data_IF_352399410636
#
_entry.id   IF_352399410636
#
_cell.length_a   1.000
_cell.length_b   1.000
_cell.length_c   1.000
_cell.angle_alpha   90.00
_cell.angle_beta   90.00
_cell.angle_gamma   90.00
#
_symmetry.space_group_name_H-M   'P 1'
#
loop_
_entity.id
_entity.type
_entity.pdbx_description
1 polymer ?
#
# COMPACT_ATOMS: atom_id res chain seq x y z
N UNK A 1 5.15 19.50 11.62
CA UNK A 1 3.44 19.19 12.20
C UNK A 1 3.80 17.73 13.56
N UNK A 2 3.87 18.30 15.02
CA UNK A 2 4.10 17.20 15.92
C UNK A 2 2.90 16.00 15.95
N UNK A 3 3.06 14.79 14.98
CA UNK A 3 2.19 13.66 14.96
C UNK A 3 2.37 12.89 16.37
N UNK A 4 1.10 13.07 17.27
CA UNK A 4 1.05 12.15 18.17
C UNK A 4 0.76 10.71 17.75
N UNK A 5 1.45 10.08 17.40
CA UNK A 5 1.13 8.11 17.45
C UNK A 5 0.94 7.52 18.06
N UNK A 6 0.10 6.92 17.98
CA UNK A 6 -0.77 6.14 19.32
C UNK A 6 0.35 4.87 18.76
N UNK A 7 0.70 4.12 19.92
CA UNK A 7 1.81 2.77 19.34
C UNK A 7 0.60 1.25 20.14
N UNK A 8 0.73 0.39 19.85
CA UNK A 8 0.08 -0.86 20.62
C UNK A 8 1.41 -1.41 21.16
N UNK A 9 1.15 -1.79 22.52
CA UNK A 9 2.63 -1.99 22.82
C UNK A 9 2.69 -3.56 22.88
N UNK A 10 1.73 -4.49 22.30
CA UNK A 10 1.59 -6.02 21.56
C UNK A 10 1.12 -6.30 20.08
N UNK A 11 1.87 -7.08 19.61
CA UNK A 11 1.13 -7.56 18.45
C UNK A 11 -0.25 -8.29 18.44
N UNK A 12 -1.40 -6.82 17.85
CA UNK A 12 -2.67 -7.62 17.67
C UNK A 12 -3.22 -8.44 16.80
N UNK A 13 -3.94 -9.53 17.06
CA UNK A 13 -4.44 -10.04 15.79
C UNK A 13 -5.39 -9.21 15.01
N UNK A 14 -5.89 -9.43 14.05
CA UNK A 14 -6.77 -8.25 13.46
C UNK A 14 -8.11 -8.01 14.06
N UNK A 15 -8.79 -8.79 14.32
CA UNK A 15 -9.99 -8.47 14.87
C UNK A 15 -9.43 -7.77 16.12
N UNK A 16 -8.69 -7.94 16.84
CA UNK A 16 -7.70 -6.98 18.22
C UNK A 16 -7.58 -5.52 17.26
N UNK A 17 -6.94 -5.84 16.29
CA UNK A 17 -6.78 -4.06 15.59
C UNK A 17 -7.94 -3.66 15.18
N UNK A 18 -8.86 -4.40 14.28
CA UNK A 18 -10.30 -3.88 14.21
C UNK A 18 -11.17 -3.45 14.92
N UNK A 19 -11.05 -4.02 16.48
CA UNK A 19 -11.89 -3.15 17.60
C UNK A 19 -11.29 -2.06 18.11
N UNK A 20 -10.06 -2.20 18.42
CA UNK A 20 -8.97 -0.50 18.97
C UNK A 20 -9.41 0.30 17.94
N UNK A 21 -9.04 0.38 16.28
CA UNK A 21 -9.38 1.22 15.47
C UNK A 21 -11.00 2.26 15.41
N UNK A 22 -12.05 0.93 16.30
CA UNK A 22 -13.12 1.20 16.44
C UNK A 22 -13.50 2.09 17.67
N UNK A 23 -13.17 1.61 18.76
CA UNK A 23 -12.58 2.76 19.78
C UNK A 23 -11.95 4.25 19.26
N UNK A 24 -10.99 4.18 18.84
CA UNK A 24 -10.36 5.22 18.88
C UNK A 24 -10.90 5.98 18.13
N UNK A 25 -11.87 5.69 16.91
CA UNK A 25 -12.78 6.58 15.90
C UNK A 25 -13.70 6.75 16.41
N UNK A 26 -14.44 5.93 17.25
CA UNK A 26 -15.75 6.95 18.39
C UNK A 26 -15.31 7.82 19.46
N UNK A 27 -14.10 7.93 19.63
CA UNK A 27 -13.35 8.75 20.96
C UNK A 27 -13.28 10.28 20.02
N UNK A 28 -13.30 9.97 18.41
CA UNK A 28 -12.58 11.10 17.95
C UNK A 28 -11.16 11.26 17.38
N UNK A 29 -10.74 9.94 17.19
CA UNK A 29 -9.22 10.15 17.04
C UNK A 29 -8.95 9.43 15.59
N UNK A 30 -8.53 9.94 14.39
CA UNK A 30 -8.31 9.46 13.33
C UNK A 30 -7.72 8.20 13.01
N UNK A 31 -7.86 7.40 12.93
CA UNK A 31 -6.46 6.43 13.24
C UNK A 31 -6.00 6.54 11.39
N UNK A 32 -4.89 6.92 10.59
CA UNK A 32 -4.33 6.26 9.69
C UNK A 32 -3.52 5.23 9.39
N UNK A 33 -4.05 4.45 9.14
CA UNK A 33 -3.87 3.25 8.26
C UNK A 33 -2.86 3.27 7.28
N UNK A 34 -1.22 3.42 7.48
CA UNK A 34 -0.47 3.77 6.25
C UNK A 34 -0.52 2.32 5.51
N UNK A 35 -0.94 1.44 5.76
CA UNK A 35 -0.80 0.45 4.35
C UNK A 35 -2.24 0.86 4.13
N UNK A 36 -2.92 1.74 4.18
CA UNK A 36 -4.00 1.83 2.75
C UNK A 36 -3.42 2.69 1.23
N UNK A 37 -3.58 1.64 0.55
CA UNK A 37 -3.19 2.48 -0.88
C UNK A 37 -3.74 3.34 -1.37
N UNK A 38 -3.16 4.13 -1.75
CA UNK A 38 -3.63 5.06 -2.30
C UNK A 38 -4.58 4.75 -3.59
N UNK A 39 -5.66 5.82 -3.73
CA UNK A 39 -6.88 5.33 -5.16
C UNK A 39 -5.80 5.07 -6.55
N UNK A 40 -4.80 6.04 -6.78
CA UNK A 40 -3.67 5.90 -7.90
C UNK A 40 -3.17 4.59 -7.84
N UNK A 41 -2.81 4.13 -6.28
CA UNK A 41 -1.78 2.75 -6.23
C UNK A 41 -3.00 0.90 -6.36
N UNK A 42 -3.97 1.95 -6.32
CA UNK A 42 -5.21 0.55 -6.21
C UNK A 42 -5.53 0.45 -7.48
N UNK A 43 -5.51 1.46 -8.75
CA UNK A 43 -6.10 1.07 -10.02
C UNK A 43 -4.60 0.79 -10.74
N UNK A 44 -3.46 1.20 -10.49
CA UNK A 44 -2.54 1.23 -11.19
C UNK A 44 -1.88 -1.17 -10.74
N UNK A 45 -2.44 -1.34 -9.85
CA UNK A 45 -2.37 -2.77 -9.29
C UNK A 45 -3.17 -3.23 -10.16
N UNK A 46 -4.27 -3.00 -10.19
CA UNK A 46 -5.70 -3.76 -10.92
C UNK A 46 -5.64 -3.53 -12.00
N UNK A 47 -4.91 -2.29 -13.10
CA UNK A 47 -4.29 -2.56 -14.60
C UNK A 47 -3.62 -3.24 -14.71
N UNK A 48 -2.00 -3.40 -14.05
CA UNK A 48 -1.17 -4.42 -14.17
C UNK A 48 -2.15 -6.33 -14.03
N UNK A 49 -2.77 -6.07 -13.15
CA UNK A 49 -3.18 -7.35 -13.26
C UNK A 49 -4.07 -8.11 -14.52
N UNK A 50 -4.63 -6.44 -15.10
CA UNK A 50 -5.78 -7.15 -16.41
C UNK A 50 -4.20 -7.34 -17.69
N UNK A 51 -3.69 -6.37 -17.56
CA UNK A 51 -2.26 -6.29 -18.61
C UNK A 51 -1.39 -7.78 -18.27
N UNK A 52 -1.46 -8.67 -16.98
CA UNK A 52 -0.69 -9.92 -17.26
C UNK A 52 -1.98 -11.23 -17.45
N UNK A 53 -3.09 -11.01 -17.29
CA UNK A 53 -4.29 -11.51 -18.12
C UNK A 53 -4.09 -11.93 -19.41
N UNK A 54 -4.15 -10.65 -20.03
CA UNK A 54 -3.68 -10.62 -21.55
C UNK A 54 -2.84 -10.60 -21.91
N UNK A 55 -1.44 -11.34 -21.25
CA UNK A 55 -0.21 -11.54 -21.92
C UNK A 55 0.45 -10.38 -22.30
N UNK A 56 0.05 -9.18 -21.87
CA UNK A 56 0.58 -7.81 -22.11
C UNK A 56 1.56 -7.25 -21.00
N UNK A 57 2.40 -8.26 -20.34
CA UNK A 57 3.23 -7.83 -19.91
C UNK A 57 4.75 -8.48 -20.60
N UNK A 58 5.70 -7.23 -19.92
CA UNK A 58 6.84 -7.57 -20.07
C UNK A 58 8.11 -8.25 -19.31
N UNK A 59 8.83 -8.72 -20.08
CA UNK A 59 9.64 -9.53 -19.50
C UNK A 59 11.03 -8.75 -18.53
N UNK A 60 10.71 -9.52 -17.24
CA UNK A 60 12.22 -8.77 -16.22
C UNK A 60 13.51 -8.26 -17.15
N UNK A 61 13.71 -8.61 -18.13
CA UNK A 61 15.04 -8.18 -19.08
C UNK A 61 14.59 -7.28 -20.12
N UNK A 62 13.53 -6.86 -20.73
CA UNK A 62 13.34 -6.09 -21.28
C UNK A 62 12.93 -4.43 -20.21
N UNK A 63 12.38 -5.27 -19.42
CA UNK A 63 11.79 -3.97 -18.20
C UNK A 63 13.34 -3.16 -17.40
N UNK A 64 14.52 -4.34 -17.68
CA UNK A 64 16.04 -4.04 -17.01
C UNK A 64 16.80 -3.23 -18.19
N UNK A 65 16.31 -3.76 -19.17
CA UNK A 65 17.46 -2.96 -20.43
C UNK A 65 16.86 -1.68 -20.87
N UNK A 66 15.16 -1.39 -20.66
CA UNK A 66 14.86 -0.11 -20.80
C UNK A 66 15.38 1.14 -19.26
N UNK A 67 15.17 0.31 -18.45
CA UNK A 67 15.52 0.78 -16.87
C UNK A 67 17.17 1.51 -17.04
N UNK A 68 17.85 0.91 -17.55
CA UNK A 68 19.46 0.85 -17.86
C UNK A 68 19.38 2.46 -18.71
N UNK A 69 18.77 2.52 -19.91
CA UNK A 69 18.19 3.27 -21.14
C UNK A 69 17.92 4.80 -20.36
N UNK A 70 17.53 4.61 -20.04
CA UNK A 70 16.46 5.37 -18.94
C UNK A 70 17.23 6.51 -17.57
N UNK A 71 17.86 5.09 -16.78
CA UNK A 71 18.66 5.54 -15.91
C UNK A 71 20.67 6.03 -15.85
N UNK A 72 20.64 5.72 -17.22
CA UNK A 72 21.84 6.55 -17.52
C UNK A 72 23.04 5.00 -17.24
N UNK A 73 22.74 3.93 -16.98
CA UNK A 73 23.32 2.62 -16.12
C UNK A 73 23.87 1.73 -17.35
#
# INVERSE_FOLDING_TARGET
MNTHTIQFKKALSFEQYQMAVRVLEAIGLEVYDETRLTEKQRENILRGIKQAEKGETKSYLEVREKARKICGV
#
